data_IF_196087962319
#
_entry.id   IF_196087962319
#
_cell.length_a   1.000
_cell.length_b   1.000
_cell.length_c   1.000
_cell.angle_alpha   90.00
_cell.angle_beta   90.00
_cell.angle_gamma   90.00
#
_symmetry.space_group_name_H-M   'P 1'
#
loop_
_entity.id
_entity.type
_entity.pdbx_description
1 polymer ?
#
# COMPACT_ATOMS: atom_id res chain seq x y z
N UNK A 1 17.16 15.60 -2.93
CA UNK A 1 15.93 14.21 -3.76
C UNK A 1 16.86 12.77 -4.48
N UNK A 2 15.82 11.38 -3.55
CA UNK A 2 17.04 10.23 -3.93
C UNK A 2 16.84 9.97 -5.81
N UNK A 3 18.01 9.40 -5.81
CA UNK A 3 18.64 9.12 -7.12
C UNK A 3 17.76 7.63 -7.22
N UNK A 4 17.64 7.25 -8.76
CA UNK A 4 16.93 5.51 -8.87
C UNK A 4 17.73 4.84 -8.34
N UNK A 5 17.31 3.90 -7.40
CA UNK A 5 18.15 2.55 -6.87
C UNK A 5 18.08 1.06 -7.73
N UNK A 6 19.03 0.28 -8.12
CA UNK A 6 18.55 -1.23 -8.89
C UNK A 6 18.73 -2.03 -7.91
N UNK A 7 18.48 -3.17 -7.69
CA UNK A 7 18.48 -4.80 -6.99
C UNK A 7 19.54 -4.56 -6.31
N UNK A 8 20.68 -4.21 -7.16
CA UNK A 8 22.02 -5.08 -6.59
C UNK A 8 22.96 -3.55 -6.27
N UNK A 9 22.19 -2.51 -5.70
CA UNK A 9 22.33 -1.59 -5.07
C UNK A 9 21.67 -1.89 -3.77
N UNK A 10 20.64 -2.11 -3.88
CA UNK A 10 19.55 -2.95 -2.85
C UNK A 10 20.34 -3.82 -1.69
N UNK A 11 20.60 -4.83 -2.44
CA UNK A 11 21.13 -5.85 -2.29
C UNK A 11 22.64 -5.50 -1.57
N UNK A 12 23.52 -4.85 -2.09
CA UNK A 12 25.03 -4.66 -1.34
C UNK A 12 24.47 -3.79 -0.42
N UNK A 13 23.74 -3.02 -0.09
CA UNK A 13 23.75 -1.59 0.86
C UNK A 13 23.00 -2.84 2.00
N UNK A 14 22.02 -3.73 2.00
CA UNK A 14 21.82 -3.97 2.69
C UNK A 14 22.87 -5.12 3.69
N UNK A 15 23.39 -6.05 2.89
CA UNK A 15 24.74 -6.54 3.43
C UNK A 15 25.97 -6.04 3.78
N UNK A 16 26.44 -4.49 3.27
CA UNK A 16 27.18 -3.58 4.04
C UNK A 16 26.53 -2.73 5.12
N UNK A 17 25.95 -2.18 4.63
CA UNK A 17 25.15 -1.16 6.00
C UNK A 17 23.72 -1.42 6.11
N UNK A 18 23.39 -2.75 6.24
CA UNK A 18 22.13 -2.92 6.87
C UNK A 18 20.83 -2.55 5.99
N UNK A 19 20.71 -1.36 5.47
CA UNK A 19 19.39 -0.73 4.93
C UNK A 19 19.94 -0.02 3.38
N UNK A 20 18.63 0.12 3.16
CA UNK A 20 18.90 1.02 1.64
C UNK A 20 17.89 2.25 0.81
N UNK A 21 17.89 3.30 0.54
CA UNK A 21 16.64 4.17 0.08
C UNK A 21 16.99 4.49 -0.97
N UNK A 22 15.98 4.72 -1.73
CA UNK A 22 16.36 5.51 -3.38
C UNK A 22 14.75 5.29 -3.69
N UNK A 23 14.73 6.10 -4.90
CA UNK A 23 13.73 5.77 -5.66
C UNK A 23 13.19 4.45 -6.83
N UNK A 24 12.47 4.41 -7.48
CA UNK A 24 12.06 2.89 -7.69
C UNK A 24 11.00 2.84 -8.98
N UNK A 25 10.71 2.33 -9.24
CA UNK A 25 9.67 2.07 -10.19
C UNK A 25 9.00 1.17 -9.36
N UNK A 26 7.61 1.20 -8.80
CA UNK A 26 6.78 0.50 -8.20
C UNK A 26 6.67 -1.13 -8.51
N UNK A 27 6.54 -1.56 -9.64
CA UNK A 27 6.46 -2.78 -10.25
C UNK A 27 7.48 -3.39 -9.88
N UNK A 28 8.75 -2.84 -9.67
CA UNK A 28 10.42 -3.67 -9.58
C UNK A 28 10.44 -3.55 -7.69
N UNK A 29 9.94 -2.81 -7.28
CA UNK A 29 10.12 -2.79 -5.70
C UNK A 29 9.44 -4.03 -5.47
N UNK A 30 7.97 -4.41 -5.94
CA UNK A 30 7.59 -5.23 -5.08
C UNK A 30 7.75 -6.48 -6.03
N UNK A 31 8.28 -6.80 -6.66
CA UNK A 31 9.52 -8.57 -7.22
C UNK A 31 10.66 -8.55 -6.43
N UNK A 32 11.38 -7.43 -5.88
CA UNK A 32 12.65 -7.24 -5.13
C UNK A 32 12.14 -7.89 -3.79
N UNK A 33 11.00 -8.37 -3.07
CA UNK A 33 10.69 -8.55 -2.00
C UNK A 33 11.39 -10.06 -2.05
N UNK A 34 10.52 -10.84 -2.42
CA UNK A 34 10.90 -12.28 -3.29
C UNK A 34 12.74 -12.80 -3.23
N UNK A 35 13.44 -11.97 -4.42
CA UNK A 35 14.04 -11.59 -4.53
C UNK A 35 15.54 -11.45 -3.27
N UNK A 36 15.03 -10.52 -2.69
CA UNK A 36 15.69 -10.53 -1.39
C UNK A 36 15.68 -11.40 -0.88
N UNK A 37 14.35 -11.75 0.12
CA UNK A 37 14.59 -13.20 0.79
C UNK A 37 15.31 -14.46 0.20
N UNK A 38 15.30 -14.68 -0.50
CA UNK A 38 16.08 -15.65 -1.42
C UNK A 38 17.76 -15.48 -1.32
N UNK A 39 18.25 -14.08 -1.88
CA UNK A 39 19.00 -13.72 -1.59
C UNK A 39 19.97 -13.54 -0.52
N UNK A 40 19.44 -13.33 0.48
CA UNK A 40 19.75 -12.84 1.88
C UNK A 40 19.66 -14.41 3.31
N UNK A 41 19.00 -14.91 2.57
CA UNK A 41 18.14 -16.22 3.54
C UNK A 41 17.58 -15.64 4.70
N UNK A 42 16.92 -14.64 4.69
CA UNK A 42 15.86 -13.73 5.42
C UNK A 42 14.82 -13.60 5.27
N UNK A 43 13.32 -13.67 6.32
CA UNK A 43 12.17 -13.07 6.13
C UNK A 43 12.19 -11.39 5.41
N UNK A 44 11.44 -11.43 4.22
CA UNK A 44 11.29 -10.20 3.96
C UNK A 44 10.23 -9.57 4.03
N UNK A 45 9.50 -8.99 4.98
CA UNK A 45 8.39 -8.35 5.01
C UNK A 45 7.85 -6.64 5.07
N UNK A 46 6.61 -6.17 4.78
CA UNK A 46 6.05 -4.72 4.40
C UNK A 46 4.93 -4.45 5.84
N UNK A 47 4.54 -3.37 6.16
CA UNK A 47 3.34 -2.91 6.88
C UNK A 47 2.35 -3.99 6.48
N UNK A 48 1.94 -4.70 5.26
CA UNK A 48 0.76 -5.16 5.25
C UNK A 48 1.10 -6.53 5.14
N UNK A 49 2.34 -7.17 5.33
CA UNK A 49 2.32 -8.51 5.73
C UNK A 49 2.26 -8.17 7.39
N UNK A 50 2.88 -7.49 7.91
CA UNK A 50 2.92 -7.52 9.36
C UNK A 50 1.67 -7.24 9.95
N UNK A 51 0.84 -6.52 9.06
CA UNK A 51 -1.01 -6.51 9.62
C UNK A 51 -1.75 -7.71 9.34
N UNK A 52 -1.01 -8.44 8.18
CA UNK A 52 -1.93 -9.69 7.80
C UNK A 52 -1.43 -11.08 8.96
N UNK A 53 -0.15 -10.78 9.37
CA UNK A 53 0.54 -11.80 10.46
C UNK A 53 -0.30 -11.33 11.54
N UNK A 54 -0.70 -10.14 11.78
CA UNK A 54 -0.76 -10.05 13.39
C UNK A 54 -2.52 -10.50 13.57
N UNK A 55 -2.90 -10.25 12.32
CA UNK A 55 -4.61 -10.88 12.22
C UNK A 55 -4.53 -12.30 12.30
N UNK A 56 -3.66 -12.96 12.02
CA UNK A 56 -3.91 -14.17 11.51
C UNK A 56 -2.49 -15.03 10.88
N UNK A 57 -1.36 -15.49 11.90
CA UNK A 57 0.02 -15.90 11.82
C UNK A 57 -0.17 -17.37 10.39
N UNK A 58 -1.02 -18.45 10.52
CA UNK A 58 -1.53 -19.18 9.89
C UNK A 58 -2.03 -18.66 8.76
N UNK A 59 -2.69 -18.29 8.93
CA UNK A 59 -3.72 -17.95 7.40
C UNK A 59 -2.15 -16.86 6.66
N UNK A 60 -1.87 -16.11 7.17
CA UNK A 60 -0.73 -15.09 6.67
C UNK A 60 0.65 -16.24 5.72
N UNK A 61 0.70 -16.90 6.86
CA UNK A 61 1.84 -18.41 6.30
C UNK A 61 0.87 -18.88 4.87
N UNK A 62 0.03 -19.29 5.25
CA UNK A 62 -0.63 -20.01 3.90
C UNK A 62 -0.71 -19.55 2.84
N UNK A 63 -1.10 -18.12 2.62
CA UNK A 63 -1.80 -17.60 1.44
C UNK A 63 -0.54 -16.77 1.03
N UNK A 64 0.90 -16.89 2.02
CA UNK A 64 2.36 -16.57 1.45
C UNK A 64 3.01 -17.66 0.53
N UNK A 65 2.81 -18.90 0.96
CA UNK A 65 2.96 -20.47 0.47
C UNK A 65 2.17 -21.16 -0.91
N UNK A 66 0.70 -20.65 -1.10
CA UNK A 66 0.06 -20.90 -1.85
C UNK A 66 -0.35 -19.43 -3.38
N UNK A 67 0.38 -18.73 -2.89
CA UNK A 67 0.36 -17.44 -3.92
C UNK A 67 -0.98 -16.36 -3.93
N UNK A 68 -1.53 -16.56 -2.97
CA UNK A 68 -2.83 -15.79 -2.52
C UNK A 68 -2.67 -14.30 -2.50
N UNK A 69 -3.24 -13.83 -3.69
CA UNK A 69 -3.21 -12.28 -3.93
C UNK A 69 -4.35 -11.57 -3.51
N UNK A 70 -4.21 -10.52 -3.01
CA UNK A 70 -5.62 -9.87 -2.60
C UNK A 70 -5.81 -9.07 -3.86
N UNK A 71 -6.75 -9.34 -4.70
CA UNK A 71 -7.66 -8.35 -5.86
C UNK A 71 -8.91 -7.86 -5.07
N UNK A 72 -9.13 -6.42 -5.24
CA UNK A 72 -10.68 -5.66 -5.21
C UNK A 72 -10.79 -4.85 -5.83
N UNK A 73 -12.11 -4.00 -6.82
CA UNK A 73 -12.19 -2.85 -7.38
C UNK A 73 -11.48 -1.82 -6.79
N UNK A 74 -11.80 -1.94 -5.03
CA UNK A 74 -11.12 -0.66 -4.36
C UNK A 74 -9.45 -0.46 -4.53
N UNK A 75 -8.99 -1.44 -4.36
CA UNK A 75 -7.09 -2.15 -4.55
C UNK A 75 -6.95 -1.22 -6.38
N UNK A 76 -7.45 -2.38 -6.92
CA UNK A 76 -7.62 -1.36 -8.73
C UNK A 76 -7.93 -0.36 -8.66
N UNK A 77 -8.91 0.87 -8.16
CA UNK A 77 -8.77 2.10 -8.64
C UNK A 77 -7.88 2.70 -7.66
N UNK A 78 -8.08 2.18 -6.17
CA UNK A 78 -6.29 3.19 -5.44
C UNK A 78 -5.08 2.86 -6.35
N UNK A 79 -4.60 2.00 -6.79
CA UNK A 79 -3.39 1.91 -7.39
C UNK A 79 -3.73 3.35 -9.45
N UNK A 80 -4.58 3.06 -9.73
CA UNK A 80 -4.77 3.96 -10.39
C UNK A 80 -4.43 5.56 -10.69
N UNK A 81 -5.47 5.71 -9.22
CA UNK A 81 -5.64 7.15 -8.20
C UNK A 81 -4.12 7.10 -8.23
N UNK A 82 -3.16 6.13 -7.68
CA UNK A 82 -2.01 6.03 -7.01
C UNK A 82 -0.90 6.67 -8.37
N UNK A 83 -0.99 5.40 -9.63
CA UNK A 83 -0.48 6.09 -10.85
C UNK A 83 -0.66 7.34 -11.57
N UNK A 84 -1.69 8.18 -11.44
CA UNK A 84 -2.35 9.54 -11.92
C UNK A 84 -1.41 10.64 -11.26
N UNK A 85 -1.71 10.59 -9.81
CA UNK A 85 -1.32 11.39 -8.67
C UNK A 85 0.22 11.48 -8.84
N UNK A 86 1.15 10.41 -8.63
CA UNK A 86 2.71 10.31 -7.78
C UNK A 86 3.06 9.42 -9.16
N UNK A 87 2.92 8.81 -10.04
CA UNK A 87 3.50 8.41 -11.19
C UNK A 87 2.78 8.70 -12.57
N UNK A 88 2.37 10.30 -13.42
CA UNK A 88 1.91 10.09 -14.27
C UNK A 88 2.33 9.65 -15.85
N UNK A 89 3.59 9.63 -15.34
CA UNK A 89 4.65 9.26 -17.16
C UNK A 89 4.59 7.51 -17.06
N UNK A 90 4.02 6.86 -16.10
CA UNK A 90 4.21 5.30 -16.02
C UNK A 90 2.69 4.59 -16.50
N UNK A 91 1.64 5.57 -16.72
CA UNK A 91 -0.13 5.19 -17.11
C UNK A 91 0.26 4.58 -18.60
N UNK A 92 0.79 5.27 -19.34
CA UNK A 92 0.74 4.34 -20.69
C UNK A 92 1.17 3.22 -20.98
N UNK A 93 2.22 2.69 -20.00
CA UNK A 93 3.37 1.83 -19.64
C UNK A 93 2.21 0.45 -18.51
N UNK A 94 1.44 0.97 -18.08
CA UNK A 94 0.73 0.30 -17.03
C UNK A 94 -0.63 0.25 -17.38
N UNK A 95 -1.50 0.88 -18.10
CA UNK A 95 -2.60 0.77 -18.57
C UNK A 95 -3.03 1.03 -20.17
N UNK A 96 -3.80 -0.03 -19.67
CA UNK A 96 -4.12 0.31 -21.54
C UNK A 96 -6.28 1.02 -21.02
N UNK A 97 -6.38 1.68 -21.80
CA UNK A 97 -7.89 2.64 -21.96
C UNK A 97 -8.85 2.10 -23.59
N UNK A 98 -9.13 1.86 -23.81
CA UNK A 98 -9.96 1.75 -24.88
C UNK A 98 -11.47 1.86 -24.99
N UNK A 99 -12.18 2.53 -25.80
CA UNK A 99 -13.64 1.85 -25.75
C UNK A 99 -13.77 0.85 -26.31
N UNK A 100 -15.02 0.36 -25.38
CA UNK A 100 -15.13 -1.41 -25.94
C UNK A 100 -15.90 -1.69 -27.17
N UNK A 101 -15.00 -2.37 -28.72
CA UNK A 101 -15.68 -2.27 -29.79
C UNK A 101 -16.79 -3.49 -29.39
N UNK A 102 -18.29 -3.33 -30.02
CA UNK A 102 -19.19 -4.16 -30.31
C UNK A 102 -18.90 -5.13 -31.10
N UNK A 103 -18.76 -6.72 -31.25
CA UNK A 103 -19.37 -7.33 -32.61
C UNK A 103 -20.10 -6.92 -33.37
N UNK A 104 -19.97 -7.28 -34.68
CA UNK A 104 -20.37 -7.27 -36.23
C UNK A 104 -21.25 -8.33 -36.59
N UNK A 105 -21.82 -8.47 -36.62
CA UNK A 105 -22.62 -9.54 -37.62
C UNK A 105 -21.87 -8.88 -39.34
N UNK A 106 -22.47 -10.27 -40.09
CA UNK A 106 -21.65 -10.65 -41.42
C UNK A 106 -22.90 -9.17 -42.12
N UNK A 107 -23.56 -8.62 -41.44
CA UNK A 107 -24.54 -7.54 -42.43
C UNK A 107 -23.88 -5.71 -41.65
N UNK A 108 -22.81 -6.26 -41.29
CA UNK A 108 -22.20 -4.89 -40.73
C UNK A 108 -23.40 -4.14 -39.35
N UNK A 109 -24.43 -5.06 -38.69
CA UNK A 109 -25.36 -4.73 -37.62
C UNK A 109 -24.25 -5.06 -36.06
N UNK A 110 -24.35 -4.53 -35.20
CA UNK A 110 -24.00 -4.62 -33.87
C UNK A 110 -24.74 -6.12 -33.28
N UNK A 111 -24.10 -6.91 -32.80
CA UNK A 111 -25.17 -8.04 -31.99
C UNK A 111 -25.92 -7.25 -30.42
N UNK A 112 -27.02 -7.39 -30.87
CA UNK A 112 -28.01 -6.76 -29.45
C UNK A 112 -27.42 -7.09 -28.04
N UNK A 113 -26.76 -8.63 -28.31
CA UNK A 113 -26.12 -8.65 -26.57
C UNK A 113 -24.64 -7.99 -26.28
N UNK A 114 -24.31 -6.92 -26.68
CA UNK A 114 -22.72 -5.81 -26.48
C UNK A 114 -21.94 -6.93 -26.65
N UNK A 115 -21.97 -8.03 -27.37
CA UNK A 115 -21.28 -9.24 -27.56
C UNK A 115 -19.49 -8.08 -28.07
N UNK A 116 -18.08 -8.17 -27.06
CA UNK A 116 -17.07 -7.79 -27.52
C UNK A 116 -16.99 -8.34 -28.90
N UNK A 117 -16.28 -7.32 -29.41
CA UNK A 117 -14.92 -7.91 -31.16
C UNK A 117 -14.04 -8.52 -30.33
N UNK A 118 -14.14 -9.86 -31.26
CA UNK A 118 -13.08 -10.94 -30.58
C UNK A 118 -11.40 -10.49 -30.92
N UNK A 119 -11.36 -9.89 -31.77
CA UNK A 119 -9.84 -9.18 -31.78
C UNK A 119 -9.04 -8.50 -30.69
N UNK A 120 -10.08 -7.13 -30.41
CA UNK A 120 -10.13 -6.46 -29.13
C UNK A 120 -10.19 -7.41 -28.00
N UNK A 121 -11.21 -8.53 -27.91
CA UNK A 121 -10.51 -9.37 -26.91
C UNK A 121 -9.27 -9.55 -26.43
N UNK A 122 -9.24 -10.49 -27.18
CA UNK A 122 -7.68 -10.89 -27.56
C UNK A 122 -6.60 -10.13 -27.12
N UNK A 123 -6.81 -9.09 -28.00
CA UNK A 123 -5.66 -7.98 -27.57
C UNK A 123 -5.68 -7.76 -25.62
N UNK A 124 -7.03 -7.03 -25.56
CA UNK A 124 -6.90 -7.24 -24.17
C UNK A 124 -6.42 -7.88 -23.34
N UNK A 125 -6.77 -9.29 -23.15
CA UNK A 125 -5.87 -10.49 -22.83
C UNK A 125 -4.69 -10.94 -23.10
N UNK A 126 -3.85 -9.95 -24.21
CA UNK A 126 -2.47 -10.35 -24.21
C UNK A 126 -2.49 -9.35 -23.35
N UNK A 127 -2.71 -8.27 -23.48
CA UNK A 127 -2.46 -6.84 -22.52
C UNK A 127 -2.31 -7.48 -20.61
N UNK A 128 -3.04 -7.90 -20.43
CA UNK A 128 -3.46 -8.18 -19.26
C UNK A 128 -2.35 -9.16 -19.12
N UNK A 129 -1.69 -10.22 -19.98
CA UNK A 129 -0.52 -11.29 -19.37
C UNK A 129 0.22 -10.66 -19.58
N UNK A 130 0.51 -9.69 -20.06
CA UNK A 130 2.07 -8.63 -19.74
C UNK A 130 2.03 -7.77 -18.64
N UNK A 131 0.80 -8.01 -17.99
CA UNK A 131 0.64 -6.92 -16.93
C UNK A 131 0.20 -5.67 -16.66
N UNK A 132 -0.45 -5.23 -17.93
CA UNK A 132 -1.14 -4.01 -18.20
C UNK A 132 -2.67 -4.45 -17.97
N UNK A 133 -2.71 -3.53 -17.28
CA UNK A 133 -4.04 -3.23 -16.67
C UNK A 133 -5.33 -2.64 -17.38
N UNK A 134 -6.62 -3.25 -17.98
CA UNK A 134 -7.11 -2.52 -19.13
C UNK A 134 -7.75 -2.30 -18.56
N UNK A 135 -8.84 -0.70 -18.88
CA UNK A 135 -9.67 -0.11 -18.30
C UNK A 135 -10.78 0.16 -18.84
N UNK A 136 -12.12 0.55 -18.64
CA UNK A 136 -13.29 1.03 -19.14
C UNK A 136 -12.81 2.23 -18.81
N UNK A 137 -13.31 3.59 -19.86
CA UNK A 137 -13.59 4.70 -20.21
C UNK A 137 -14.08 5.66 -18.71
N UNK A 138 -15.48 4.71 -18.21
CA UNK A 138 -16.02 5.15 -17.16
C UNK A 138 -14.84 4.90 -15.64
N UNK A 139 -14.38 4.26 -15.33
CA UNK A 139 -13.12 3.48 -14.52
C UNK A 139 -12.11 4.69 -14.43
N UNK A 140 -11.64 4.95 -15.30
CA UNK A 140 -10.50 5.92 -16.13
C UNK A 140 -11.27 7.78 -15.11
N UNK A 141 -12.34 7.72 -15.60
CA UNK A 141 -13.09 9.04 -15.75
C UNK A 141 -13.11 9.50 -14.06
N UNK A 142 -13.83 8.37 -13.84
CA UNK A 142 -13.73 8.43 -12.08
C UNK A 142 -12.43 8.47 -11.49
N UNK A 143 -11.37 7.66 -11.51
CA UNK A 143 -10.05 8.01 -11.07
C UNK A 143 -9.65 9.44 -11.23
N UNK A 144 -9.64 9.53 -12.74
CA UNK A 144 -9.05 11.26 -13.02
C UNK A 144 -9.63 12.33 -12.29
N UNK A 145 -11.66 12.09 -11.57
CA UNK A 145 -12.04 13.33 -10.94
C UNK A 145 -11.32 12.95 -9.38
N UNK A 146 -11.11 11.94 -9.13
CA UNK A 146 -10.29 11.63 -7.62
C UNK A 146 -8.83 12.22 -7.62
N UNK A 147 -8.17 11.79 -8.75
CA UNK A 147 -6.89 11.74 -8.97
C UNK A 147 -6.96 13.57 -8.88
N UNK A 148 -7.37 14.46 -9.70
CA UNK A 148 -7.68 15.72 -10.07
C UNK A 148 -7.75 16.24 -8.25
N UNK A 149 -9.12 16.01 -7.24
CA UNK A 149 -9.14 16.55 -5.75
C UNK A 149 -7.83 16.39 -5.20
N UNK A 150 -7.44 14.75 -4.90
CA UNK A 150 -5.44 14.62 -4.75
C UNK A 150 -4.92 15.77 -4.62
N UNK A 151 -4.31 15.77 -6.19
CA UNK A 151 -3.42 16.95 -6.63
C UNK A 151 -3.76 17.83 -6.17
N UNK A 152 -4.98 18.61 -6.46
CA UNK A 152 -5.22 20.40 -5.81
C UNK A 152 -4.91 20.12 -4.76
N UNK A 153 -5.45 19.12 -3.30
CA UNK A 153 -5.17 19.40 -2.36
C UNK A 153 -3.88 19.37 -1.97
N UNK A 154 -3.10 18.78 -2.53
CA UNK A 154 -1.53 18.65 -2.20
C UNK A 154 -0.69 19.97 -2.89
N UNK A 155 -1.66 20.21 -3.88
CA UNK A 155 -1.15 22.27 -4.37
C UNK A 155 -1.57 22.68 -3.22
N UNK A 156 -2.49 22.66 -2.88
CA UNK A 156 -3.28 23.79 -1.69
C UNK A 156 -2.20 23.97 -0.45
N UNK A 157 -1.35 22.91 0.06
CA UNK A 157 -0.54 22.23 0.91
C UNK A 157 0.79 22.61 0.43
N UNK A 158 0.83 23.44 -1.02
CA UNK A 158 2.58 24.00 -2.12
C UNK A 158 3.13 22.33 -1.72
N UNK A 159 3.11 20.88 -2.05
CA UNK A 159 2.77 19.62 -2.25
C UNK A 159 3.00 19.14 -3.90
N UNK A 160 4.20 20.11 -4.97
CA UNK A 160 4.40 19.48 -5.93
C UNK A 160 5.23 18.28 -6.92
N UNK A 161 4.68 17.78 -7.32
CA UNK A 161 5.66 16.48 -7.21
C UNK A 161 6.46 17.11 -8.31
N UNK A 162 7.61 16.50 -8.22
CA UNK A 162 9.27 17.00 -8.89
C UNK A 162 9.61 18.13 -8.57
N UNK A 163 9.07 19.13 -7.53
CA UNK A 163 9.36 20.18 -7.23
C UNK A 163 9.62 20.31 -5.88
N UNK A 164 8.34 20.44 -4.94
CA UNK A 164 8.50 20.37 -3.63
C UNK A 164 8.50 18.82 -2.75
N UNK A 165 8.51 17.88 -3.74
CA UNK A 165 7.93 16.35 -3.14
C UNK A 165 8.97 15.64 -4.08
N UNK A 166 9.16 14.39 -3.96
CA UNK A 166 9.55 13.10 -4.36
C UNK A 166 8.19 12.17 -4.30
N UNK A 167 8.08 11.45 -5.20
CA UNK A 167 7.18 10.35 -5.27
C UNK A 167 8.15 9.15 -4.91
N UNK A 168 7.09 7.73 -4.74
CA UNK A 168 7.74 6.29 -4.58
C UNK A 168 9.48 5.99 -3.90
N UNK A 169 9.29 6.74 -2.95
CA UNK A 169 10.65 6.62 -2.36
C UNK A 169 10.52 5.40 -1.68
N UNK A 170 11.43 3.87 -2.02
CA UNK A 170 11.27 3.09 -1.22
C UNK A 170 12.95 2.84 -0.34
N UNK A 171 12.25 2.66 0.90
CA UNK A 171 13.20 1.69 1.92
C UNK A 171 13.28 0.37 2.27
N UNK A 172 14.57 -0.03 2.67
CA UNK A 172 14.68 -1.08 3.28
C UNK A 172 15.67 -1.33 4.37
N UNK A 173 15.61 -1.89 5.20
CA UNK A 173 15.89 -2.34 6.79
C UNK A 173 16.24 -3.43 6.78
N UNK A 174 17.11 -4.10 7.44
CA UNK A 174 17.40 -5.31 8.12
C UNK A 174 17.45 -5.36 9.22
N UNK A 175 16.72 -5.17 10.20
CA UNK A 175 16.59 -5.60 11.43
C UNK A 175 17.23 -6.61 12.09
N UNK A 176 17.81 -6.74 13.44
CA UNK A 176 18.40 -7.62 14.33
C UNK A 176 17.93 -7.26 15.74
N UNK A 177 17.72 -6.21 15.69
CA UNK A 177 16.50 -5.71 17.10
C UNK A 177 15.37 -4.56 17.05
N UNK A 178 14.33 -4.77 17.37
CA UNK A 178 13.49 -3.56 17.91
C UNK A 178 12.69 -3.23 19.31
N UNK A 179 12.78 -2.02 19.04
CA UNK A 179 12.57 -1.84 20.79
C UNK A 179 13.88 -1.94 21.85
N UNK A 180 14.89 -2.34 21.85
CA UNK A 180 15.85 -2.71 22.42
C UNK A 180 16.25 -4.61 22.56
N UNK A 181 15.33 -4.76 22.17
CA UNK A 181 14.53 -6.78 22.06
C UNK A 181 15.32 -7.26 20.92
N UNK A 182 16.41 -7.91 21.07
CA UNK A 182 16.63 -8.89 19.82
C UNK A 182 15.19 -9.68 19.07
N UNK A 183 15.88 -9.88 18.14
CA UNK A 183 14.70 -10.41 16.96
C UNK A 183 15.72 -12.01 16.97
N UNK A 184 14.13 -13.08 16.84
CA UNK A 184 15.01 -14.45 16.75
C UNK A 184 15.89 -15.07 15.70
N UNK A 185 15.44 -13.99 14.36
CA UNK A 185 16.20 -14.28 13.50
C UNK A 185 16.41 -12.79 13.08
N UNK A 186 17.25 -12.48 12.14
CA UNK A 186 16.94 -10.82 11.25
C UNK A 186 15.58 -11.18 10.32
N UNK A 187 15.08 -9.93 10.11
CA UNK A 187 14.40 -9.35 9.21
C UNK A 187 14.47 -8.21 8.44
N UNK A 188 14.38 -8.35 7.33
CA UNK A 188 14.33 -7.12 6.39
C UNK A 188 12.66 -6.82 6.14
N UNK A 189 12.69 -5.50 6.42
CA UNK A 189 11.29 -4.28 6.67
C UNK A 189 11.94 -4.03 5.37
N UNK A 190 10.45 -3.29 4.52
CA UNK A 190 9.77 -2.85 3.15
C UNK A 190 9.13 -1.75 3.52
N UNK A 191 9.52 -0.47 3.06
CA UNK A 191 8.32 0.43 2.78
C UNK A 191 8.51 1.15 1.90
N UNK A 192 7.43 1.87 1.01
CA UNK A 192 7.81 2.77 -0.12
C UNK A 192 6.74 3.94 0.18
N UNK A 193 7.23 5.07 0.62
CA UNK A 193 6.83 6.02 0.60
C UNK A 193 6.16 6.84 -0.81
N UNK A 194 4.67 7.19 -0.45
CA UNK A 194 4.06 7.92 -1.64
C UNK A 194 4.27 9.37 -1.67
N UNK A 195 4.66 9.83 -1.13
CA UNK A 195 4.76 11.48 -1.09
C UNK A 195 6.34 11.59 0.38
N UNK A 196 6.92 12.02 -0.70
CA UNK A 196 8.00 12.77 0.51
C UNK A 196 8.39 14.47 0.10
N UNK A 197 8.20 15.13 0.67
CA UNK A 197 8.44 16.06 0.86
C UNK A 197 10.23 16.47 0.84
N UNK A 198 10.41 17.83 0.16
CA UNK A 198 11.44 17.80 0.16
C UNK A 198 12.56 18.48 1.08
N UNK A 199 11.18 18.83 2.01
CA UNK A 199 12.16 19.19 3.64
C UNK A 199 10.55 19.48 4.52
N UNK A 200 10.51 19.76 6.09
CA UNK A 200 9.60 19.89 7.02
C UNK A 200 9.47 18.51 7.50
N UNK A 201 9.22 18.08 8.54
CA UNK A 201 8.60 17.15 9.25
C UNK A 201 7.76 15.89 9.11
N UNK A 202 6.76 16.16 8.10
CA UNK A 202 6.15 15.23 7.66
C UNK A 202 6.44 14.75 6.51
N UNK A 203 6.22 13.14 6.67
CA UNK A 203 5.97 11.70 5.35
C UNK A 203 4.25 11.86 4.87
N UNK A 204 4.11 12.06 3.70
CA UNK A 204 2.53 11.91 3.44
C UNK A 204 2.80 10.67 2.68
N UNK A 205 1.11 10.44 2.78
CA UNK A 205 1.16 8.83 1.97
C UNK A 205 -0.82 9.29 1.25
N UNK A 206 -1.06 8.97 0.25
CA UNK A 206 -2.08 8.86 -0.34
C UNK A 206 -3.11 7.70 -0.20
N UNK A 207 -4.34 7.72 0.35
CA UNK A 207 -5.23 6.95 0.35
C UNK A 207 -6.95 7.44 -0.02
N UNK A 208 -7.34 6.48 -1.25
CA UNK A 208 -8.60 6.26 -1.38
C UNK A 208 -9.35 5.64 -0.39
N UNK A 209 -10.97 6.15 -0.29
CA UNK A 209 -11.55 5.68 0.20
C UNK A 209 -13.14 5.82 0.01
N UNK A 210 -14.07 4.69 0.09
CA UNK A 210 -15.47 4.65 0.24
C UNK A 210 -15.87 5.41 1.24
N UNK A 211 -15.73 5.41 2.51
CA UNK A 211 -16.24 5.95 3.81
C UNK A 211 -16.19 7.75 3.61
N UNK A 212 -17.15 8.63 3.40
CA UNK A 212 -17.03 9.48 3.62
C UNK A 212 -16.00 10.28 4.71
N UNK A 213 -15.30 11.30 4.26
CA UNK A 213 -13.99 11.75 5.09
C UNK A 213 -14.39 13.42 5.60
N UNK A 214 -15.88 13.39 5.56
CA UNK A 214 -16.12 14.65 6.37
C UNK A 214 -16.94 13.91 7.29
N UNK A 215 -17.11 12.64 7.58
CA UNK A 215 -17.44 11.83 8.71
C UNK A 215 -16.25 11.50 9.70
N UNK A 216 -15.44 12.19 10.49
CA UNK A 216 -14.31 11.94 11.33
C UNK A 216 -14.36 10.69 11.89
N UNK A 217 -15.19 9.81 12.56
CA UNK A 217 -15.34 9.09 13.11
C UNK A 217 -15.39 7.63 12.25
N UNK A 218 -15.97 7.91 11.12
CA UNK A 218 -16.11 6.66 10.37
C UNK A 218 -14.24 6.79 9.75
N UNK A 219 -13.77 7.96 9.25
CA UNK A 219 -12.21 8.09 9.14
C UNK A 219 -11.28 7.44 10.15
N UNK A 220 -11.51 7.71 11.65
CA UNK A 220 -11.15 7.21 12.56
C UNK A 220 -10.78 5.38 12.70
N UNK A 221 -12.27 5.49 12.52
CA UNK A 221 -12.51 3.57 12.62
C UNK A 221 -11.37 3.03 10.98
N UNK A 222 -11.51 4.02 10.08
CA UNK A 222 -10.72 3.50 9.04
C UNK A 222 -9.38 3.28 9.37
N UNK A 223 -8.80 4.44 10.16
CA UNK A 223 -7.20 4.50 10.78
C UNK A 223 -7.24 3.15 11.18
N UNK A 224 -7.76 2.79 12.16
CA UNK A 224 -7.40 1.88 12.78
C UNK A 224 -7.65 0.79 12.29
N UNK A 225 -8.85 0.21 11.45
CA UNK A 225 -9.18 -1.09 10.82
C UNK A 225 -7.65 -1.40 9.65
N UNK A 226 -7.48 -0.99 9.42
CA UNK A 226 -6.44 -0.64 8.28
C UNK A 226 -4.92 -0.45 8.59
N UNK A 227 -4.90 -0.68 10.12
CA UNK A 227 -3.72 -0.28 10.76
C UNK A 227 -2.65 0.49 9.88
N UNK A 228 -3.15 1.92 9.59
CA UNK A 228 -2.25 3.02 8.95
C UNK A 228 -1.63 3.46 9.73
N UNK A 229 -1.68 3.64 11.33
CA UNK A 229 -0.86 4.01 12.14
C UNK A 229 0.39 3.27 12.25
N UNK A 230 0.66 2.02 12.04
CA UNK A 230 1.26 0.93 12.33
C UNK A 230 2.25 1.41 10.64
N UNK A 231 1.71 2.10 9.58
CA UNK A 231 2.32 2.02 8.58
C UNK A 231 3.40 3.74 8.74
N UNK A 232 2.45 4.84 9.29
CA UNK A 232 3.01 5.53 9.58
C UNK A 232 4.28 5.81 10.66
N UNK A 233 4.09 4.72 11.95
CA UNK A 233 5.11 4.44 12.97
C UNK A 233 6.22 3.91 12.08
N UNK A 234 5.90 2.80 11.59
CA UNK A 234 7.19 2.31 11.07
C UNK A 234 8.04 2.69 9.59
N UNK A 235 7.19 3.54 8.46
CA UNK A 235 7.62 4.21 7.35
C UNK A 235 8.53 5.54 8.07
N UNK A 236 8.42 6.07 9.29
CA UNK A 236 8.88 7.42 9.80
C UNK A 236 9.88 6.87 10.53
N UNK A 237 10.07 5.63 11.36
CA UNK A 237 11.48 5.29 11.94
C UNK A 237 12.04 4.41 10.67
N UNK A 238 11.95 3.53 9.84
CA UNK A 238 12.55 3.67 8.86
C UNK A 238 13.64 4.67 8.13
N UNK A 239 12.56 5.96 7.63
CA UNK A 239 13.38 7.00 6.98
C UNK A 239 14.30 7.42 7.63
N UNK A 240 13.86 7.64 8.82
CA UNK A 240 15.22 8.33 9.80
C UNK A 240 16.53 7.76 10.69
N UNK A 241 15.86 6.04 10.61
CA UNK A 241 17.46 5.35 10.51
C UNK A 241 17.95 5.09 9.12
N UNK A 242 17.23 5.27 8.10
CA UNK A 242 17.99 5.46 6.48
C UNK A 242 19.19 6.86 6.50
N UNK A 243 18.29 8.21 6.84
CA UNK A 243 19.49 9.25 6.17
C UNK A 243 19.68 9.53 7.71
N UNK A 244 19.59 9.53 8.69
CA UNK A 244 19.78 10.54 10.22
C UNK A 244 19.21 11.59 10.04
N UNK A 245 17.74 11.84 9.57
CA UNK A 245 17.13 13.04 9.41
C UNK A 245 15.62 12.42 10.66
N UNK A 246 15.57 13.62 11.30
CA UNK A 246 14.31 13.12 12.07
C UNK A 246 13.22 13.74 12.05
N UNK A 247 12.42 13.33 11.09
CA UNK A 247 10.82 13.27 10.66
C UNK A 247 10.48 12.77 12.19
N UNK A 248 9.03 13.22 12.21
CA UNK A 248 8.17 13.13 13.60
C UNK A 248 6.17 13.06 13.56
N UNK A 249 6.43 13.70 12.19
CA UNK A 249 4.67 13.87 11.59
C UNK A 249 4.83 12.57 10.76
N UNK A 250 3.30 12.28 10.83
CA UNK A 250 2.93 11.60 9.21
C UNK A 250 1.51 11.86 8.50
N UNK A 251 1.60 12.05 7.36
CA UNK A 251 0.23 12.63 7.02
C UNK A 251 -0.67 11.46 5.69
N UNK A 252 -1.83 11.24 6.13
CA UNK A 252 -2.43 10.48 5.48
C UNK A 252 -3.18 11.52 4.59
N UNK A 253 -3.30 12.06 3.14
CA UNK A 253 -4.78 12.09 2.46
C UNK A 253 -5.48 11.41 2.08
N UNK A 254 -6.39 11.12 2.59
CA UNK A 254 -7.83 10.50 2.23
C UNK A 254 -8.68 11.25 0.95
N UNK A 255 -8.86 10.89 -0.05
CA UNK A 255 -9.53 10.97 -1.00
C UNK A 255 -10.72 10.40 -1.69
N UNK A 256 -11.90 10.48 -1.12
CA UNK A 256 -13.17 9.57 -1.29
C UNK A 256 -13.71 9.61 -2.28
N UNK A 257 -14.46 8.15 -2.80
CA UNK A 257 -14.46 7.39 -4.15
C UNK A 257 -15.81 7.41 -4.21
N UNK A 258 -16.71 7.92 -3.20
CA UNK A 258 -17.67 7.44 -3.60
C UNK A 258 -18.47 8.44 -4.17
N UNK A 259 -19.69 9.90 -3.37
CA UNK A 259 -20.54 10.62 -4.18
C UNK A 259 -19.91 11.60 -4.51
N UNK A 260 -20.42 12.74 -5.59
CA UNK A 260 -19.81 14.24 -5.51
C UNK A 260 -20.30 14.97 -4.77
N UNK A 261 -19.77 16.14 -4.49
CA UNK A 261 -18.38 16.89 -4.90
C UNK A 261 -17.91 15.63 -4.10
N UNK A 262 -15.91 15.24 -4.84
CA UNK A 262 -15.09 14.30 -4.36
C UNK A 262 -14.18 15.52 -3.04
N UNK A 263 -14.67 15.23 -2.49
CA UNK A 263 -13.64 15.62 -1.13
C UNK A 263 -12.68 14.74 -0.64
N UNK A 264 -11.72 15.49 -0.25
CA UNK A 264 -10.12 15.24 0.65
C UNK A 264 -10.21 15.39 1.93
N UNK A 265 -9.42 15.06 3.09
CA UNK A 265 -9.08 14.82 4.45
C UNK A 265 -7.72 15.12 4.50
N UNK A 266 -6.89 15.91 5.03
CA UNK A 266 -5.61 15.40 5.56
C UNK A 266 -6.34 14.73 7.20
N UNK A 267 -4.95 13.89 7.73
CA UNK A 267 -4.95 13.10 8.52
C UNK A 267 -3.71 13.35 9.39
N UNK A 268 -2.61 13.80 9.96
CA UNK A 268 -1.87 13.72 10.71
C UNK A 268 -1.57 13.32 11.96
N UNK A 269 -0.22 12.38 11.61
CA UNK A 269 -0.20 11.91 13.39
C UNK A 269 1.08 12.23 13.65
N UNK A 270 1.08 12.81 15.02
CA UNK A 270 2.27 13.02 15.38
C UNK A 270 3.14 12.26 16.19
N UNK A 271 3.91 12.89 17.28
CA UNK A 271 4.76 12.20 18.34
C UNK A 271 4.29 11.18 18.99
N UNK A 272 3.20 11.68 19.49
CA UNK A 272 2.19 10.68 20.68
C UNK A 272 1.78 9.38 19.78
N UNK A 273 0.73 9.73 18.86
CA UNK A 273 0.62 8.61 18.34
C UNK A 273 1.22 7.61 17.19
N UNK A 274 2.30 8.30 16.84
CA UNK A 274 3.64 7.29 15.93
C UNK A 274 4.67 6.29 17.58
N UNK A 275 4.29 7.03 18.54
CA UNK A 275 4.89 5.81 19.69
C UNK A 275 3.83 5.09 20.00
N UNK A 276 2.70 5.33 20.06
CA UNK A 276 1.43 3.90 20.89
C UNK A 276 2.02 3.10 19.38
N UNK A 277 1.64 3.41 18.11
CA UNK A 277 1.37 2.59 16.87
C UNK A 277 2.99 1.63 16.20
N UNK A 278 4.35 2.29 17.02
CA UNK A 278 6.04 2.05 17.12
C UNK A 278 5.74 1.01 18.18
N UNK A 279 5.02 0.69 19.24
CA UNK A 279 4.72 -0.46 20.15
C UNK A 279 4.06 -1.34 19.69
N UNK A 280 3.34 -1.33 18.93
CA UNK A 280 2.77 -2.45 17.85
C UNK A 280 3.12 -2.73 17.57
N UNK A 281 3.92 -2.12 16.12
CA UNK A 281 4.99 -2.91 15.04
C UNK A 281 6.13 -3.45 15.54
N UNK A 282 6.70 -2.92 16.78
CA UNK A 282 7.84 -3.69 17.30
C UNK A 282 7.35 -5.60 17.91
N UNK A 283 6.24 -5.27 18.57
CA UNK A 283 5.97 -6.39 19.11
C UNK A 283 5.44 -7.24 17.51
N UNK A 284 4.66 -7.02 17.16
CA UNK A 284 4.86 -7.61 15.73
C UNK A 284 5.70 -8.64 15.21
N UNK A 285 6.91 -7.48 15.01
CA UNK A 285 7.68 -7.93 14.55
C UNK A 285 8.81 -9.08 14.78
N UNK A 286 8.52 -8.79 16.58
CA UNK A 286 9.09 -10.15 16.86
C UNK A 286 8.58 -11.41 17.24
N UNK A 287 6.83 -10.98 17.22
CA UNK A 287 6.39 -12.43 16.76
C UNK A 287 6.51 -13.07 15.31
N UNK A 288 6.49 -11.92 14.59
CA UNK A 288 6.67 -12.58 13.05
C UNK A 288 8.47 -13.19 13.20
N UNK A 289 9.53 -13.02 13.62
CA UNK A 289 10.32 -13.31 13.64
C UNK A 289 10.68 -14.52 14.28
N UNK A 290 10.12 -14.82 15.27
CA UNK A 290 10.06 -15.96 16.42
C UNK A 290 9.07 -16.96 15.66
N UNK A 291 8.14 -17.05 14.70
CA UNK A 291 7.82 -17.69 14.19
C UNK A 291 8.10 -18.37 12.78
N UNK A 292 9.41 -17.06 12.41
CA UNK A 292 9.97 -17.80 10.97
C UNK A 292 10.86 -18.66 11.88
N UNK A 293 11.63 -18.22 12.59
CA UNK A 293 12.81 -18.90 13.65
C UNK A 293 12.34 -20.45 13.61
N UNK A 294 11.37 -20.72 14.44
CA UNK A 294 10.63 -21.71 15.06
C UNK A 294 9.78 -22.56 13.79
N UNK A 295 9.15 -21.75 12.97
CA UNK A 295 8.69 -22.51 12.34
C UNK A 295 6.94 -22.43 13.26
N UNK A 296 6.48 -22.30 14.02
CA UNK A 296 5.19 -22.24 15.24
C UNK A 296 4.66 -21.21 14.54
N UNK A 297 3.78 -21.09 13.31
CA UNK A 297 2.52 -20.05 13.08
C UNK A 297 1.22 -20.20 13.85
N UNK A 298 1.23 -20.75 15.20
CA UNK A 298 0.12 -20.71 16.14
C UNK A 298 -0.98 -21.91 15.72
N UNK A 299 -2.32 -21.82 16.35
CA UNK A 299 -3.03 -23.35 16.61
C UNK A 299 -3.86 -23.03 14.91
N UNK A 300 -4.54 -24.17 14.62
CA UNK A 300 -5.50 -24.52 13.63
C UNK A 300 -7.15 -24.36 14.20
N UNK A 301 -7.31 -24.44 15.62
CA UNK A 301 -8.32 -24.37 16.19
C UNK A 301 -8.39 -23.25 17.45
N UNK A 302 -8.92 -22.04 17.03
CA UNK A 302 -8.67 -20.86 17.96
C UNK A 302 -9.59 -21.63 19.62
N UNK A 303 -9.11 -20.62 20.31
CA UNK A 303 -9.80 -20.91 21.26
C UNK A 303 -11.47 -20.69 21.62
N UNK A 304 -12.33 -21.12 22.57
CA UNK A 304 -13.79 -20.93 22.65
C UNK A 304 -13.89 -19.50 22.58
N UNK A 305 -14.71 -19.01 22.10
CA UNK A 305 -15.18 -17.27 22.65
C UNK A 305 -16.22 -16.99 23.04
N UNK A 306 -16.72 -16.62 24.05
CA UNK A 306 -18.07 -16.46 24.78
C UNK A 306 -18.48 -15.13 24.17
N UNK A 307 -19.45 -14.63 23.67
CA UNK A 307 -20.53 -13.95 23.30
C UNK A 307 -20.96 -12.85 24.51
N UNK A 308 -20.87 -11.61 24.48
CA UNK A 308 -21.26 -10.99 25.05
C UNK A 308 -21.55 -9.69 24.24
N UNK A 309 -23.24 -9.45 24.35
CA UNK A 309 -23.55 -8.46 23.93
C UNK A 309 -22.74 -6.80 23.84
N UNK A 310 -22.52 -6.42 23.13
CA UNK A 310 -21.92 -4.65 23.40
C UNK A 310 -22.73 -4.05 24.33
N UNK A 311 -22.32 -2.71 24.49
CA UNK A 311 -23.70 -1.65 25.03
C UNK A 311 -24.46 -0.87 23.67
N UNK A 312 -24.05 -1.15 22.53
CA UNK A 312 -24.52 -0.35 21.65
C UNK A 312 -25.08 -1.82 20.82
N UNK A 313 -25.26 -2.66 21.12
CA UNK A 313 -26.29 -4.28 20.90
C UNK A 313 -27.26 -4.10 21.48
N UNK A 314 -27.22 -3.97 22.92
CA UNK A 314 -27.90 -3.73 24.25
C UNK A 314 -28.56 -2.64 23.93
N UNK A 315 -28.44 -1.45 23.42
CA UNK A 315 -29.50 -0.53 23.08
C UNK A 315 -30.52 -0.27 21.91
N UNK A 316 -30.26 -1.31 21.25
CA UNK A 316 -31.11 -1.79 19.95
C UNK A 316 -32.24 -3.01 20.30
N UNK A 317 -31.88 -3.66 21.29
CA UNK A 317 -33.11 -4.32 22.01
C UNK A 317 -34.18 -4.35 22.74
N UNK A 318 -33.96 -2.95 23.68
CA UNK A 318 -34.81 -2.09 24.18
C UNK A 318 -35.71 -0.80 23.64
#
# INVERSE_FOLDING_TARGET
MFEMITYEQVLERLQTDGYAIGAVNPREYHKWKGMLAEALDVPVTSKSDLSDFAACPLRYRYNKENGVKKCSDALRLGSLVDCLVLTPELFSAEYLCEPKRVAVKKDGTPYANGQQDAEQKAAWEAAEAQGITVLTLEELAKAKVIAQRASEHLAERGLILGQTFQSQVAMWVCLRSVGGVPLACPVVVTGMMDILPLGGSSIWDLKTTSMPVENEAKLMYTLEDFHYGVQAALYTDMYNLCTGEQRDEFSFLFTATGELPVMSREVTMQTEALEFYRAMYERWLVAFALAHATGDWGLHTLPRKFYTPTLRERKKSV
#
